data_IF_557231769350
#
_entry.id   IF_557231769350
#
_cell.length_a   1.000
_cell.length_b   1.000
_cell.length_c   1.000
_cell.angle_alpha   90.00
_cell.angle_beta   90.00
_cell.angle_gamma   90.00
#
_symmetry.space_group_name_H-M   'P 1'
#
loop_
_entity.id
_entity.type
_entity.pdbx_description
1 polymer ?
#
# COMPACT_ATOMS: atom_id res chain seq x y z
N UNK A 1 42.77 49.17 -1.40
CA UNK A 1 41.39 48.49 -0.57
C UNK A 1 40.81 48.17 -1.82
N UNK A 2 40.36 46.83 -1.30
CA UNK A 2 39.71 45.91 -2.19
C UNK A 2 39.07 45.92 -3.33
N UNK A 3 39.56 45.15 -3.77
CA UNK A 3 38.57 44.56 -5.37
C UNK A 3 37.41 44.35 -4.81
N UNK A 4 36.49 44.41 -5.91
CA UNK A 4 35.12 43.80 -5.97
C UNK A 4 35.18 43.31 -7.67
N UNK A 5 35.33 42.04 -8.00
CA UNK A 5 34.90 41.59 -9.13
C UNK A 5 33.44 40.79 -8.86
N UNK A 6 32.59 40.87 -9.67
CA UNK A 6 31.15 41.24 -9.68
C UNK A 6 31.23 39.46 -11.04
N UNK A 7 31.34 38.28 -9.99
CA UNK A 7 31.00 37.10 -10.72
C UNK A 7 29.55 36.76 -11.37
N UNK A 8 29.51 37.14 -12.42
CA UNK A 8 28.22 36.67 -13.02
C UNK A 8 28.19 35.51 -13.38
N UNK A 9 27.49 34.32 -12.23
CA UNK A 9 27.27 32.91 -12.91
C UNK A 9 26.18 33.03 -13.50
N UNK A 10 26.78 32.61 -15.35
CA UNK A 10 25.72 32.58 -15.81
C UNK A 10 24.74 31.19 -15.66
N UNK A 11 23.75 30.78 -14.37
CA UNK A 11 23.43 29.85 -14.23
C UNK A 11 21.99 29.53 -15.62
N UNK A 12 22.53 28.76 -16.41
CA UNK A 12 21.43 28.54 -17.29
C UNK A 12 20.53 27.65 -17.08
N UNK A 13 19.36 27.94 -16.93
CA UNK A 13 17.74 27.69 -16.73
C UNK A 13 17.58 26.79 -17.72
N UNK A 14 17.92 25.56 -18.15
CA UNK A 14 17.13 24.37 -18.93
C UNK A 14 15.88 24.56 -18.67
N UNK A 15 15.24 25.72 -19.21
CA UNK A 15 13.66 25.02 -19.68
C UNK A 15 13.43 23.76 -20.38
N UNK A 16 13.44 22.83 -19.94
CA UNK A 16 12.99 21.65 -20.67
C UNK A 16 11.45 21.65 -20.73
N UNK A 17 11.46 22.27 -22.10
CA UNK A 17 9.83 22.60 -22.80
C UNK A 17 8.90 21.48 -22.30
N UNK A 18 8.02 21.27 -21.43
CA UNK A 18 6.76 20.43 -21.73
C UNK A 18 6.56 19.24 -23.05
N UNK A 19 6.27 18.21 -22.97
CA UNK A 19 6.47 16.97 -23.63
C UNK A 19 5.54 16.02 -23.83
N UNK A 20 3.59 16.70 -23.43
CA UNK A 20 2.91 16.05 -23.51
C UNK A 20 1.82 16.85 -23.61
N UNK A 21 1.24 16.61 -24.69
CA UNK A 21 -0.18 17.05 -25.80
C UNK A 21 -0.39 15.81 -26.31
N UNK A 22 -1.46 14.82 -26.12
CA UNK A 22 -2.55 14.86 -26.92
C UNK A 22 -3.54 13.44 -25.99
N UNK A 23 -4.34 13.51 -26.59
CA UNK A 23 -5.58 13.23 -26.32
C UNK A 23 -6.16 11.94 -25.70
N UNK A 24 -6.96 12.32 -24.58
CA UNK A 24 -7.16 10.83 -23.47
C UNK A 24 -8.82 10.30 -24.12
N UNK A 25 -8.14 8.98 -24.90
CA UNK A 25 -9.29 8.16 -25.03
C UNK A 25 -8.75 7.28 -23.89
N UNK A 26 -10.03 7.08 -23.50
CA UNK A 26 -10.03 5.56 -22.49
C UNK A 26 -10.76 4.38 -23.20
N UNK A 27 -9.53 3.85 -23.18
CA UNK A 27 -9.42 2.35 -23.53
C UNK A 27 -9.91 1.42 -22.30
N UNK A 28 -11.07 1.26 -21.60
CA UNK A 28 -11.00 0.60 -20.36
C UNK A 28 -10.50 -0.86 -20.98
N UNK A 29 -9.18 -1.20 -20.95
CA UNK A 29 -8.62 -2.23 -20.48
C UNK A 29 -8.49 -2.53 -18.94
N UNK A 30 -9.66 -3.35 -18.17
CA UNK A 30 -9.11 -4.10 -16.67
C UNK A 30 -8.01 -4.42 -17.02
N UNK A 31 -7.23 -3.80 -16.34
CA UNK A 31 -5.56 -3.54 -15.86
C UNK A 31 -6.03 -4.66 -14.32
N UNK A 32 -5.39 -5.79 -14.37
CA UNK A 32 -4.87 -7.09 -13.73
C UNK A 32 -4.17 -5.95 -12.71
N UNK A 33 -5.04 -5.57 -11.79
CA UNK A 33 -4.11 -4.83 -10.76
C UNK A 33 -3.55 -5.54 -9.63
N UNK A 34 -2.55 -6.09 -9.83
CA UNK A 34 -2.07 -7.37 -9.09
C UNK A 34 -1.88 -6.86 -7.55
N UNK A 35 -2.25 -7.14 -6.71
CA UNK A 35 -2.47 -7.24 -5.32
C UNK A 35 -0.95 -7.20 -4.73
N UNK A 36 -0.28 -6.15 -3.92
CA UNK A 36 1.40 -6.55 -3.49
C UNK A 36 1.20 -7.47 -2.33
N UNK A 37 0.26 -7.79 -1.41
CA UNK A 37 -0.38 -8.69 -0.32
C UNK A 37 -0.17 -10.56 -0.75
N UNK A 38 0.22 -11.48 -0.61
CA UNK A 38 0.20 -12.95 -0.96
C UNK A 38 -0.52 -13.49 -0.09
N UNK A 39 -1.52 -14.37 -0.33
CA UNK A 39 -2.39 -14.80 0.37
C UNK A 39 -3.66 -14.00 0.93
N UNK A 40 -3.89 -12.80 0.06
CA UNK A 40 -5.14 -12.02 0.16
C UNK A 40 -6.31 -12.74 0.86
N UNK A 41 -6.73 -13.91 0.47
CA UNK A 41 -8.24 -14.42 0.69
C UNK A 41 -7.90 -15.28 1.12
N UNK A 42 -7.12 -15.50 2.33
CA UNK A 42 -6.64 -17.18 3.33
C UNK A 42 -6.91 -18.52 3.02
N UNK A 43 -6.43 -18.81 1.23
CA UNK A 43 -7.04 -20.14 0.83
C UNK A 43 -5.51 -20.88 1.29
N UNK A 44 -4.69 -20.73 1.20
CA UNK A 44 -3.63 -21.37 1.58
C UNK A 44 -3.08 -21.30 3.37
N UNK A 45 -2.79 -22.40 3.97
CA UNK A 45 -3.10 -22.13 5.53
C UNK A 45 -2.94 -23.93 6.02
N UNK A 46 -2.68 -23.93 7.20
CA UNK A 46 -3.05 -25.50 7.64
C UNK A 46 -4.16 -25.06 8.99
N UNK A 47 -5.26 -26.07 8.96
CA UNK A 47 -6.23 -25.96 9.79
C UNK A 47 -6.96 -24.52 10.07
N UNK A 48 -6.77 -23.40 11.21
CA UNK A 48 -7.54 -22.41 11.54
C UNK A 48 -5.90 -22.05 11.31
N UNK A 49 -4.58 -21.60 10.71
CA UNK A 49 -4.03 -20.82 10.85
C UNK A 49 -3.54 -20.35 9.17
N UNK A 50 -3.63 -19.45 8.73
CA UNK A 50 -3.23 -18.98 7.74
C UNK A 50 -1.95 -18.49 7.21
N UNK A 51 -0.98 -18.87 5.62
CA UNK A 51 0.16 -18.58 5.45
C UNK A 51 0.31 -17.31 5.26
N UNK A 52 1.49 -16.69 5.91
CA UNK A 52 1.78 -15.49 5.44
C UNK A 52 1.29 -14.29 6.88
N UNK A 53 0.22 -14.66 7.21
CA UNK A 53 -0.81 -13.88 8.14
C UNK A 53 -0.26 -14.44 9.80
N UNK A 54 -0.74 -13.33 10.51
CA UNK A 54 -0.70 -13.66 11.98
C UNK A 54 -2.37 -13.35 12.53
N UNK A 55 -2.63 -14.39 13.11
CA UNK A 55 -3.84 -14.31 14.14
C UNK A 55 -2.98 -14.30 15.81
N UNK A 56 -3.52 -12.98 16.58
CA UNK A 56 -3.16 -12.54 17.15
C UNK A 56 -3.91 -11.86 18.96
N UNK A 57 -3.81 -11.47 19.99
CA UNK A 57 -4.36 -11.05 21.19
C UNK A 57 -5.27 -12.47 21.94
N UNK A 58 -6.44 -12.28 22.97
CA UNK A 58 -6.82 -13.04 23.49
C UNK A 58 -7.81 -14.06 22.96
N UNK A 59 -8.46 -13.43 21.84
CA UNK A 59 -9.42 -14.16 21.00
C UNK A 59 -9.01 -14.49 19.61
N UNK A 60 -7.76 -15.10 19.06
CA UNK A 60 -7.47 -14.74 17.93
C UNK A 60 -8.24 -15.13 16.81
N UNK A 61 -8.08 -14.55 15.60
CA UNK A 61 -8.95 -15.21 14.40
C UNK A 61 -8.39 -16.53 13.88
N UNK A 62 -9.49 -17.13 13.52
CA UNK A 62 -8.99 -18.58 12.83
C UNK A 62 -9.10 -18.51 11.25
N UNK A 63 -8.66 -19.10 10.36
CA UNK A 63 -8.87 -19.19 9.02
C UNK A 63 -10.04 -20.41 9.08
N UNK A 64 -11.07 -19.91 8.65
CA UNK A 64 -12.12 -20.71 8.56
C UNK A 64 -12.78 -21.17 7.12
N UNK A 65 -13.37 -22.34 7.08
CA UNK A 65 -14.59 -22.08 5.39
C UNK A 65 -16.01 -22.63 5.90
N UNK A 66 -16.32 -21.70 7.20
CA UNK A 66 -17.55 -22.06 7.39
C UNK A 66 -18.28 -20.69 6.37
N UNK A 67 -17.59 -19.73 6.32
CA UNK A 67 -18.00 -18.40 5.03
C UNK A 67 -16.83 -18.39 4.40
N UNK A 68 -17.08 -17.56 3.37
CA UNK A 68 -15.80 -17.38 2.55
C UNK A 68 -16.83 -15.86 1.74
N UNK A 69 -16.00 -14.83 1.16
CA UNK A 69 -16.19 -13.73 -0.11
C UNK A 69 -15.80 -14.46 -1.36
N UNK A 70 -15.24 -14.99 -1.34
CA UNK A 70 -14.15 -15.82 -2.71
C UNK A 70 -13.89 -17.08 -2.01
N UNK A 71 -13.51 -18.06 -2.77
CA UNK A 71 -13.21 -19.05 -2.08
C UNK A 71 -12.99 -20.09 -1.60
N UNK A 72 -13.00 -20.93 -0.95
CA UNK A 72 -13.18 -21.70 0.13
C UNK A 72 -13.11 -20.78 1.79
N UNK A 73 -11.95 -20.29 2.12
CA UNK A 73 -11.76 -19.80 2.91
C UNK A 73 -11.74 -18.35 3.72
N UNK A 74 -12.21 -17.95 4.55
CA UNK A 74 -11.96 -16.43 5.16
C UNK A 74 -11.33 -16.40 6.88
N UNK A 75 -11.10 -15.62 7.22
CA UNK A 75 -10.27 -15.16 8.38
C UNK A 75 -11.70 -14.76 9.20
N UNK A 76 -11.72 -15.96 10.28
CA UNK A 76 -13.13 -15.67 11.28
C UNK A 76 -12.52 -15.29 12.66
N UNK A 77 -13.36 -14.63 12.88
CA UNK A 77 -13.47 -13.84 14.43
C UNK A 77 -14.80 -13.96 14.97
N UNK A 78 -14.17 -14.49 16.03
CA UNK A 78 -15.81 -14.34 17.37
C UNK A 78 -15.20 -14.18 18.45
N UNK A 79 -15.37 -13.00 19.13
CA UNK A 79 -15.39 -12.34 20.51
C UNK A 79 -16.47 -12.72 21.48
N UNK A 80 -16.10 -12.66 22.75
CA UNK A 80 -16.77 -12.92 23.60
C UNK A 80 -16.10 -13.11 24.93
N UNK A 81 -16.82 -11.79 25.79
CA UNK A 81 -16.22 -11.26 26.83
C UNK A 81 -16.53 -12.65 28.20
N UNK A 82 -15.71 -13.05 28.92
CA UNK A 82 -15.62 -13.66 30.33
C UNK A 82 -15.82 -12.36 31.65
N UNK A 83 -17.06 -12.77 31.69
CA UNK A 83 -17.58 -11.51 32.83
C UNK A 83 -17.48 -9.89 31.90
N UNK A 84 -16.54 -8.99 32.93
CA UNK A 84 -16.11 -7.87 32.31
C UNK A 84 -14.69 -7.51 32.19
N UNK A 85 -13.77 -9.11 31.29
CA UNK A 85 -13.27 -8.74 31.00
C UNK A 85 -12.83 -8.40 29.33
N UNK A 86 -12.55 -7.47 28.47
CA UNK A 86 -12.63 -7.17 27.45
C UNK A 86 -12.12 -8.41 26.85
N UNK A 87 -12.08 -8.45 25.45
CA UNK A 87 -11.82 -9.66 24.49
C UNK A 87 -10.98 -8.60 22.88
N UNK A 88 -10.27 -9.39 22.68
CA UNK A 88 -9.85 -8.59 20.98
C UNK A 88 -8.88 -9.78 20.63
N UNK A 89 -9.06 -9.27 19.47
CA UNK A 89 -8.33 -10.37 17.85
C UNK A 89 -7.88 -9.41 16.90
N UNK A 90 -6.41 -9.55 16.77
CA UNK A 90 -5.70 -9.11 15.65
C UNK A 90 -5.76 -9.71 14.47
N UNK A 91 -5.65 -9.46 13.43
CA UNK A 91 -5.40 -9.95 11.86
C UNK A 91 -4.05 -9.00 11.38
N UNK A 92 -2.85 -9.81 11.40
CA UNK A 92 -1.60 -8.89 10.86
C UNK A 92 -0.75 -9.82 9.85
N UNK A 93 -0.86 -8.31 8.88
CA UNK A 93 0.02 -8.85 7.43
C UNK A 93 1.57 -8.04 7.75
N UNK A 94 2.30 -8.50 7.51
CA UNK A 94 3.71 -7.76 7.27
C UNK A 94 4.10 -8.17 5.64
N UNK A 95 4.45 -6.76 4.99
CA UNK A 95 4.89 -6.52 3.73
C UNK A 95 6.02 -6.02 3.68
N UNK A 96 6.77 -6.91 3.56
CA UNK A 96 8.46 -6.15 3.06
C UNK A 96 8.73 -6.02 1.82
N UNK A 97 9.72 -4.35 1.75
CA UNK A 97 10.00 -4.60 0.22
C UNK A 97 10.33 -3.31 0.53
N UNK A 98 10.81 -2.79 -0.67
CA UNK A 98 10.54 -1.00 -1.54
C UNK A 98 9.27 -0.65 -1.95
N UNK A 99 8.80 0.44 -1.29
CA UNK A 99 7.37 1.34 -1.92
C UNK A 99 7.82 2.17 -2.72
N UNK A 100 7.17 2.00 -3.59
CA UNK A 100 7.67 3.48 -5.05
C UNK A 100 6.98 4.89 -4.34
N UNK A 101 7.86 5.70 -4.29
CA UNK A 101 7.25 6.91 -4.06
C UNK A 101 5.91 7.56 -4.70
N UNK A 102 5.36 8.58 -4.34
CA UNK A 102 4.31 9.08 -5.74
C UNK A 102 3.11 8.31 -5.39
N UNK A 103 3.36 7.04 -5.46
CA UNK A 103 2.25 6.36 -5.56
C UNK A 103 1.05 6.32 -4.87
N UNK A 104 -0.10 6.75 -4.95
CA UNK A 104 -1.44 6.35 -4.00
C UNK A 104 -1.10 4.47 -3.98
N UNK A 105 -1.43 4.43 -2.70
CA UNK A 105 -2.01 2.76 -2.50
C UNK A 105 -3.56 2.76 -2.20
N UNK A 106 -4.47 1.86 -2.38
CA UNK A 106 -5.59 1.88 -1.89
C UNK A 106 -5.49 0.39 -1.36
N UNK A 107 -5.90 0.09 -0.05
CA UNK A 107 -6.27 -1.01 0.71
C UNK A 107 -7.99 -1.24 0.16
N UNK A 108 -8.69 -2.71 -0.17
CA UNK A 108 -9.97 -2.74 0.19
C UNK A 108 -9.76 -4.39 0.45
N UNK A 109 -11.10 -4.49 1.22
CA UNK A 109 -11.07 -5.83 2.07
C UNK A 109 -12.58 -6.01 1.75
N UNK A 110 -12.92 -7.05 1.92
CA UNK A 110 -14.35 -7.29 2.25
C UNK A 110 -14.75 -8.06 3.92
N UNK A 111 -16.08 -7.79 3.96
CA UNK A 111 -15.95 -7.63 5.93
C UNK A 111 -17.39 -8.28 5.95
N UNK A 112 -18.01 -9.11 6.58
CA UNK A 112 -19.06 -9.92 6.91
C UNK A 112 -19.73 -9.89 8.21
N UNK A 113 -20.21 -9.06 9.28
CA UNK A 113 -20.50 -9.15 9.98
C UNK A 113 -21.92 -10.49 10.13
N UNK A 114 -21.52 -11.07 11.45
CA UNK A 114 -22.54 -11.89 11.14
C UNK A 114 -23.65 -11.95 12.20
N UNK A 115 -23.13 -11.08 13.50
CA UNK A 115 -24.05 -10.13 14.31
C UNK A 115 -23.73 -8.68 15.00
N UNK A 116 -24.91 -8.44 15.43
CA UNK A 116 -24.64 -7.22 16.05
C UNK A 116 -23.43 -6.96 17.13
N UNK A 117 -22.70 -6.28 16.99
CA UNK A 117 -21.65 -6.29 18.51
C UNK A 117 -22.54 -5.75 19.35
N UNK A 118 -21.75 -6.44 20.48
CA UNK A 118 -22.70 -5.91 22.08
C UNK A 118 -21.77 -4.95 22.94
N UNK A 119 -21.46 -4.63 23.84
CA UNK A 119 -20.92 -4.06 24.79
C UNK A 119 -19.76 -3.09 24.48
N UNK A 120 -19.70 -2.22 23.23
CA UNK A 120 -18.79 -1.60 22.95
C UNK A 120 -18.30 -2.23 22.22
N UNK A 121 -18.31 -3.14 21.09
CA UNK A 121 -17.91 -3.91 20.42
C UNK A 121 -17.86 -2.77 18.96
N UNK A 122 -15.88 -2.95 18.86
CA UNK A 122 -15.42 -1.80 17.35
C UNK A 122 -14.19 -2.91 16.35
N UNK A 123 -14.42 -2.36 15.85
CA UNK A 123 -13.49 -3.32 14.05
C UNK A 123 -12.99 -1.88 13.96
N UNK A 124 -11.15 -2.13 13.60
CA UNK A 124 -10.38 -1.47 13.23
C UNK A 124 -9.71 -1.61 12.35
N UNK A 125 -9.04 -1.03 11.23
CA UNK A 125 -7.54 -0.57 10.81
C UNK A 125 -6.95 0.03 10.80
N UNK A 126 -5.72 -0.63 11.11
CA UNK A 126 -4.58 0.02 10.94
C UNK A 126 -3.16 -0.30 9.97
N UNK A 127 -2.56 1.16 9.65
CA UNK A 127 -1.06 0.66 8.24
C UNK A 127 -0.46 1.80 9.25
N UNK A 128 0.54 1.00 9.16
CA UNK A 128 1.76 1.71 9.70
C UNK A 128 2.73 0.76 9.22
N UNK A 129 3.96 1.99 8.97
CA UNK A 129 5.46 1.47 7.85
C UNK A 129 6.87 2.17 8.93
N UNK A 130 7.31 1.55 8.21
CA UNK A 130 8.83 1.73 9.49
C UNK A 130 9.56 2.69 8.32
N UNK A 131 9.61 3.71 8.41
CA UNK A 131 10.21 4.88 8.03
C UNK A 131 12.08 4.47 8.03
N UNK A 132 13.26 4.30 7.07
CA UNK A 132 13.79 3.99 7.21
C UNK A 132 15.25 5.20 7.27
N UNK A 133 14.70 6.31 6.83
CA UNK A 133 15.17 7.64 7.20
C UNK A 133 15.06 8.13 8.25
N UNK A 134 13.95 8.25 8.88
CA UNK A 134 13.60 8.90 10.48
C UNK A 134 13.95 7.68 11.12
N UNK A 135 14.33 6.55 11.07
CA UNK A 135 14.34 5.07 12.16
C UNK A 135 13.39 5.13 12.82
N UNK A 136 12.21 5.40 12.37
CA UNK A 136 11.02 5.44 13.06
C UNK A 136 9.40 4.54 12.17
N UNK A 137 8.59 4.51 13.48
CA UNK A 137 7.04 3.79 12.73
C UNK A 137 6.27 5.21 13.23
N UNK A 138 5.73 4.76 11.23
CA UNK A 138 4.88 5.68 11.00
C UNK A 138 3.60 5.33 10.67
N UNK A 139 2.10 5.76 10.82
CA UNK A 139 0.71 5.64 10.27
C UNK A 139 -0.22 6.12 10.25
N UNK A 140 -1.62 5.55 9.63
CA UNK A 140 -2.56 5.94 9.57
C UNK A 140 -3.09 6.12 10.86
N UNK A 141 -2.69 5.60 11.86
CA UNK A 141 -3.80 5.51 13.34
C UNK A 141 -4.70 4.63 13.17
N UNK A 142 -5.76 4.21 13.80
CA UNK A 142 -6.40 3.48 14.31
C UNK A 142 -7.78 4.11 13.52
N UNK A 143 -8.38 3.50 12.31
CA UNK A 143 -9.63 3.64 11.97
C UNK A 143 -11.11 3.38 11.93
N UNK A 144 -12.02 3.51 12.29
CA UNK A 144 -13.19 2.28 12.54
C UNK A 144 -13.87 2.04 10.90
N UNK A 145 -13.76 0.96 10.55
CA UNK A 145 -14.71 0.31 9.75
C UNK A 145 -15.94 -0.37 10.89
N UNK A 146 -17.10 0.02 9.46
CA UNK A 146 -18.52 -1.40 9.70
C UNK A 146 -18.99 -2.14 8.58
N UNK A 147 -19.82 -2.92 8.51
CA UNK A 147 -20.67 -3.33 7.69
C UNK A 147 -22.23 -3.71 8.19
N UNK A 148 -22.84 -4.61 6.65
CA UNK A 148 -24.15 -4.39 7.21
C UNK A 148 -24.17 -6.13 7.71
N UNK A 149 -25.05 -6.33 8.42
CA UNK A 149 -25.03 -7.89 8.90
C UNK A 149 -25.53 -9.12 7.75
N UNK A 150 -24.92 -9.99 7.89
CA UNK A 150 -25.06 -11.18 7.16
C UNK A 150 -25.10 -11.05 5.67
N UNK A 151 -24.65 -9.64 5.12
CA UNK A 151 -23.93 -9.86 4.07
C UNK A 151 -22.52 -9.33 3.86
N UNK A 152 -21.54 -9.48 2.86
CA UNK A 152 -20.13 -9.15 2.71
C UNK A 152 -20.21 -8.23 1.69
N UNK A 153 -19.62 -7.05 2.68
CA UNK A 153 -19.66 -5.11 2.45
C UNK A 153 -18.39 -5.18 2.08
N UNK A 154 -17.65 -4.35 0.86
CA UNK A 154 -16.50 -3.99 0.61
C UNK A 154 -16.12 -3.10 1.06
N UNK A 155 -15.17 -2.99 2.08
CA UNK A 155 -14.64 -1.44 2.35
C UNK A 155 -13.10 -1.05 1.21
N UNK A 156 -13.09 0.36 1.22
CA UNK A 156 -12.11 0.55 -0.11
C UNK A 156 -11.49 2.09 0.70
N UNK A 157 -10.40 2.03 0.89
CA UNK A 157 -9.49 3.15 1.44
C UNK A 157 -8.32 3.27 0.45
N UNK A 158 -8.53 4.54 -0.22
CA UNK A 158 -8.07 5.67 -1.00
C UNK A 158 -7.25 6.37 -0.62
N UNK A 159 -6.22 6.83 -1.46
CA UNK A 159 -4.88 7.66 -1.34
C UNK A 159 -4.20 7.00 0.22
N UNK A 160 -3.90 5.80 0.22
CA UNK A 160 -2.63 5.87 0.98
C UNK A 160 -1.39 5.73 0.62
N UNK A 161 -0.84 7.01 1.49
CA UNK A 161 0.92 7.49 1.07
C UNK A 161 1.58 7.04 1.61
N UNK A 162 2.44 5.87 1.05
CA UNK A 162 3.60 5.38 1.83
C UNK A 162 4.76 6.16 1.63
N UNK A 163 5.36 6.00 2.15
CA UNK A 163 6.89 7.12 1.12
C UNK A 163 8.02 6.14 0.55
N UNK A 164 8.84 6.64 0.08
CA UNK A 164 9.77 6.02 -0.29
C UNK A 164 10.65 5.23 0.54
N UNK A 165 11.34 5.98 1.86
CA UNK A 165 11.99 5.08 2.73
C UNK A 165 10.91 4.04 3.81
N UNK A 166 10.22 3.65 3.20
CA UNK A 166 9.47 2.90 3.72
C UNK A 166 9.84 1.76 3.21
N UNK A 167 10.67 0.84 4.67
CA UNK A 167 11.30 -0.49 4.41
C UNK A 167 10.02 -1.57 4.61
N UNK A 168 8.94 -1.14 5.16
CA UNK A 168 7.84 -2.14 5.56
C UNK A 168 6.76 -1.67 5.87
N UNK A 169 5.42 -2.31 5.26
CA UNK A 169 4.01 -1.92 5.61
C UNK A 169 3.88 -3.29 6.65
N UNK A 170 3.31 -2.72 7.72
CA UNK A 170 2.30 -3.29 8.40
C UNK A 170 0.61 -3.38 8.19
N UNK A 171 -0.15 -4.04 7.60
CA UNK A 171 -1.36 -3.77 7.88
C UNK A 171 -2.15 -4.71 9.14
N UNK A 172 -3.28 -3.84 10.01
CA UNK A 172 -3.17 -4.51 11.02
C UNK A 172 -5.12 -4.44 10.45
N UNK A 173 -5.76 -5.43 11.20
CA UNK A 173 -7.11 -5.58 11.39
C UNK A 173 -7.38 -5.49 13.25
N UNK A 174 -7.90 -4.74 13.82
CA UNK A 174 -8.65 -5.08 15.44
C UNK A 174 -9.56 -5.22 15.84
N UNK A 175 -10.19 -6.05 16.51
CA UNK A 175 -11.27 -6.20 16.77
C UNK A 175 -11.51 -6.24 18.25
N UNK A 176 -12.26 -5.50 18.57
CA UNK A 176 -12.26 -5.24 20.42
C UNK A 176 -13.66 -5.17 21.37
N UNK A 177 -14.06 -5.72 22.36
CA UNK A 177 -14.90 -5.38 22.91
C UNK A 177 -15.02 -4.38 24.06
N UNK A 178 -15.70 -3.79 25.00
CA UNK A 178 -15.28 -2.75 26.06
C UNK A 178 -15.55 -4.47 27.10
N UNK A 179 -15.16 -3.27 28.13
CA UNK A 179 -15.33 -4.23 29.81
C UNK A 179 -16.28 -4.48 30.40
N UNK A 180 -17.45 -4.88 29.51
CA UNK A 180 -18.78 -5.01 29.74
C UNK A 180 -19.34 -6.80 29.88
N UNK A 181 -19.98 -7.09 30.84
CA UNK A 181 -20.54 -8.99 30.86
C UNK A 181 -21.11 -8.52 29.64
N UNK A 182 -21.06 -9.38 29.16
CA UNK A 182 -22.22 -10.52 27.39
C UNK A 182 -21.26 -8.84 26.44
N UNK A 183 -20.24 -8.20 26.52
CA UNK A 183 -19.62 -7.91 25.39
C UNK A 183 -19.30 -9.12 24.35
N UNK A 184 -19.55 -8.82 23.07
CA UNK A 184 -19.11 -10.18 21.82
C UNK A 184 -19.22 -8.85 20.44
N UNK A 185 -18.86 -9.95 19.53
CA UNK A 185 -18.79 -9.63 18.15
C UNK A 185 -18.22 -10.36 16.99
N UNK A 186 -19.22 -10.88 16.21
CA UNK A 186 -18.91 -11.87 15.24
C UNK A 186 -18.88 -11.12 13.77
N UNK A 187 -17.76 -11.86 12.95
CA UNK A 187 -17.61 -11.52 11.46
C UNK A 187 -16.48 -11.88 10.78
N UNK A 188 -16.50 -11.83 9.68
CA UNK A 188 -15.59 -12.78 8.58
C UNK A 188 -14.93 -11.17 7.89
N UNK A 189 -13.75 -11.52 7.79
CA UNK A 189 -13.31 -10.76 6.58
C UNK A 189 -11.89 -11.72 5.92
N UNK A 190 -12.13 -11.05 4.34
CA UNK A 190 -11.62 -11.79 3.24
C UNK A 190 -11.55 -10.79 1.89
N UNK A 191 -10.58 -11.46 1.28
CA UNK A 191 -9.95 -10.84 0.06
C UNK A 191 -9.34 -9.19 -0.08
N UNK A 192 -8.46 -8.91 1.33
CA UNK A 192 -7.42 -8.15 1.52
C UNK A 192 -6.41 -8.13 0.54
N UNK A 193 -6.38 -7.00 -0.16
CA UNK A 193 -5.71 -6.42 -1.20
C UNK A 193 -5.14 -4.90 -0.81
N UNK A 194 -4.26 -4.80 -1.02
CA UNK A 194 -3.41 -3.43 -0.95
C UNK A 194 -2.51 -3.68 -2.72
N UNK A 195 -2.95 -2.34 -2.90
CA UNK A 195 -2.42 -2.31 -4.54
C UNK A 195 -1.85 -0.71 -4.41
N UNK A 196 -1.18 -1.12 -5.74
CA UNK A 196 -0.84 1.18 -5.93
C UNK A 196 -1.43 0.78 -7.57
N UNK A 197 -1.72 2.07 -8.12
CA UNK A 197 -2.01 2.39 -9.64
C UNK A 197 -0.36 2.14 -10.28
N UNK A 198 -0.57 1.46 -10.52
CA UNK A 198 1.04 0.32 -11.81
C UNK A 198 1.07 0.58 -13.20
N UNK A 199 -0.23 1.13 -13.63
CA UNK A 199 -0.65 1.46 -14.75
C UNK A 199 1.09 1.74 -15.41
N UNK A 200 0.72 2.19 -16.88
CA UNK A 200 1.99 2.71 -17.74
C UNK A 200 1.73 4.08 -17.60
N UNK A 201 0.67 4.62 -17.42
CA UNK A 201 0.62 5.58 -17.90
C UNK A 201 0.86 6.45 -16.05
N UNK A 202 0.35 6.03 -14.89
CA UNK A 202 0.90 5.70 -13.56
C UNK A 202 2.16 6.12 -13.62
N UNK A 203 3.19 5.00 -14.03
CA UNK A 203 4.68 4.83 -13.82
C UNK A 203 5.50 5.52 -14.80
N UNK A 204 4.89 6.19 -15.50
CA UNK A 204 5.39 7.24 -16.92
C UNK A 204 5.07 8.68 -15.99
N UNK A 205 4.05 9.15 -15.42
CA UNK A 205 3.83 10.14 -14.95
C UNK A 205 4.77 10.34 -13.68
N UNK A 206 5.06 9.14 -12.90
CA UNK A 206 6.56 9.73 -11.60
C UNK A 206 7.36 9.48 -12.19
N UNK A 207 8.02 8.69 -13.25
CA UNK A 207 9.11 8.85 -13.72
C UNK A 207 9.10 10.51 -14.48
N UNK A 208 8.39 11.11 -14.90
CA UNK A 208 8.48 12.60 -15.17
C UNK A 208 8.85 13.33 -14.12
N UNK A 209 8.14 13.26 -12.89
CA UNK A 209 8.06 13.62 -11.62
C UNK A 209 9.38 13.49 -11.38
N UNK A 210 9.69 12.76 -11.01
CA UNK A 210 11.37 12.26 -10.27
C UNK A 210 12.50 13.18 -11.21
N UNK A 211 12.19 12.94 -12.34
CA UNK A 211 13.07 13.71 -13.81
C UNK A 211 13.06 15.22 -13.34
N UNK A 212 11.68 15.88 -13.37
CA UNK A 212 11.70 17.36 -12.97
C UNK A 212 11.97 17.57 -11.60
N UNK A 213 12.12 16.84 -10.51
CA UNK A 213 12.83 16.98 -9.50
C UNK A 213 14.19 16.61 -8.97
N UNK A 214 14.94 16.38 -10.18
CA UNK A 214 16.42 16.22 -10.48
C UNK A 214 16.72 14.95 -9.02
N UNK A 215 15.57 13.97 -9.35
CA UNK A 215 15.77 12.55 -8.40
C UNK A 215 16.21 11.67 -9.24
N UNK A 216 17.16 11.89 -9.53
CA UNK A 216 17.86 10.61 -11.07
C UNK A 216 17.71 9.10 -10.44
N UNK A 217 18.03 9.10 -9.59
CA UNK A 217 18.39 8.03 -8.92
C UNK A 217 17.16 6.88 -8.88
N UNK A 218 15.97 8.03 -8.49
CA UNK A 218 14.88 7.27 -8.22
C UNK A 218 13.60 6.87 -9.48
N UNK A 219 14.12 8.37 -10.40
CA UNK A 219 13.59 7.76 -11.59
C UNK A 219 14.31 6.89 -12.43
N UNK A 220 15.56 6.31 -12.79
CA UNK A 220 16.02 5.26 -13.09
C UNK A 220 15.54 4.09 -12.17
N UNK A 221 15.20 3.80 -11.22
CA UNK A 221 14.89 2.45 -10.29
C UNK A 221 13.55 2.42 -11.06
N UNK A 222 12.50 3.85 -10.63
CA UNK A 222 11.09 3.56 -11.33
C UNK A 222 10.88 2.88 -13.10
N UNK A 223 12.31 3.48 -14.00
CA UNK A 223 12.23 3.21 -15.66
C UNK A 223 12.74 1.53 -15.35
N UNK A 224 13.72 1.37 -14.61
CA UNK A 224 13.43 -0.73 -14.34
C UNK A 224 12.20 -1.37 -13.65
N UNK A 225 11.50 -0.63 -13.12
CA UNK A 225 9.91 -1.39 -12.81
C UNK A 225 9.38 -1.49 -14.13
N UNK A 226 9.21 -0.28 -14.80
CA UNK A 226 8.71 0.13 -16.07
C UNK A 226 8.89 -1.35 -16.99
N UNK A 227 10.16 -1.49 -17.63
CA UNK A 227 10.68 -2.06 -18.50
C UNK A 227 10.56 -3.63 -17.99
N UNK A 228 10.49 -3.82 -16.75
CA UNK A 228 10.35 -5.15 -16.74
C UNK A 228 9.34 -5.60 -16.42
N UNK A 229 7.99 -4.99 -15.96
CA UNK A 229 6.51 -5.34 -15.99
C UNK A 229 5.89 -5.12 -17.12
N UNK A 230 6.17 -3.96 -18.13
CA UNK A 230 5.70 -3.94 -19.32
C UNK A 230 6.81 -3.89 -20.77
N UNK A 231 7.46 -5.09 -20.97
CA UNK A 231 8.25 -4.49 -22.08
C UNK A 231 7.92 -4.93 -23.47
N UNK A 232 6.65 -4.97 -23.32
CA UNK A 232 5.92 -4.67 -24.63
C UNK A 232 5.72 -3.27 -24.87
N UNK A 233 5.81 -2.60 -23.93
CA UNK A 233 4.78 -0.70 -24.38
C UNK A 233 5.51 -0.18 -25.55
N UNK A 234 4.72 0.73 -26.19
CA UNK A 234 5.10 1.42 -26.68
C UNK A 234 6.01 2.90 -26.61
N UNK A 235 6.66 3.02 -25.04
CA UNK A 235 6.92 3.77 -24.35
C UNK A 235 8.43 2.74 -24.41
N UNK A 236 8.95 1.98 -24.45
CA UNK A 236 9.84 0.99 -23.89
C UNK A 236 11.43 1.64 -24.59
N UNK A 237 11.20 2.06 -25.92
CA UNK A 237 12.54 2.75 -25.89
C UNK A 237 12.55 4.26 -25.79
N UNK A 238 11.51 4.87 -25.12
CA UNK A 238 11.82 6.42 -24.96
C UNK A 238 12.39 5.92 -23.76
N UNK A 239 11.85 4.75 -22.72
CA UNK A 239 12.58 4.91 -21.65
C UNK A 239 14.05 4.02 -21.29
N UNK A 240 14.24 3.10 -22.14
CA UNK A 240 15.58 3.20 -22.50
C UNK A 240 16.77 4.11 -22.69
N UNK A 241 16.31 4.84 -23.50
CA UNK A 241 17.01 6.11 -24.46
C UNK A 241 16.79 7.29 -22.65
N UNK A 242 15.63 7.80 -22.19
CA UNK A 242 15.49 8.10 -21.11
C UNK A 242 16.93 7.82 -19.80
N UNK A 243 16.67 6.63 -19.46
CA UNK A 243 17.48 5.49 -18.75
C UNK A 243 19.29 6.25 -18.94
N UNK A 244 19.40 6.10 -20.23
CA UNK A 244 21.01 6.19 -20.49
C UNK A 244 21.28 7.44 -20.62
N UNK A 245 20.13 7.73 -20.44
CA UNK A 245 20.51 10.06 -20.21
C UNK A 245 21.15 10.61 -18.68
N UNK A 246 20.27 10.18 -18.14
CA UNK A 246 20.07 10.20 -16.62
C UNK A 246 21.38 9.38 -16.25
N UNK A 247 21.40 7.87 -16.37
CA UNK A 247 22.62 7.41 -15.94
C UNK A 247 24.16 8.97 -16.29
N UNK A 248 24.27 9.38 -17.78
CA UNK A 248 24.82 10.00 -18.09
C UNK A 248 25.13 11.37 -16.76
N UNK A 249 23.87 12.07 -16.57
CA UNK A 249 23.53 13.06 -15.78
C UNK A 249 24.17 12.84 -14.24
N UNK A 250 24.01 11.55 -14.05
CA UNK A 250 24.38 11.43 -12.10
C UNK A 250 26.00 10.56 -12.60
N UNK A 251 26.56 10.33 -13.23
CA UNK A 251 28.02 10.40 -13.28
C UNK A 251 28.91 11.39 -13.34
N UNK A 252 28.39 12.47 -14.46
CA UNK A 252 28.67 13.92 -14.43
C UNK A 252 28.99 14.58 -13.16
N UNK A 253 27.32 14.40 -12.21
CA UNK A 253 27.75 15.04 -10.48
C UNK A 253 28.62 14.79 -10.27
N UNK A 254 28.85 13.28 -9.69
CA UNK A 254 29.09 12.48 -9.19
C UNK A 254 30.96 12.36 -9.18
N UNK A 255 31.59 13.56 -10.66
CA UNK A 255 32.48 13.94 -10.94
C UNK A 255 33.23 15.20 -10.28
N UNK A 256 32.36 16.21 -9.87
CA UNK A 256 32.27 17.72 -9.84
C UNK A 256 32.26 17.83 -7.97
N UNK A 257 32.33 16.77 -7.56
CA UNK A 257 32.28 16.80 -6.07
C UNK A 257 33.33 16.01 -5.24
#
# INVERSE_FOLDING_TARGET
MKHLFLSICLIGIVSINFLFSDEEEADATDSKNSSIINNSSFESGDGNQALGWTFAHNQPAVRSDSDSHTGKYSAYINLKNDGEKPSESHIIKSIDGKFLDGFSYELSFFVKQKRSGTGGYIQQYFIEWFNEEKQAREGTGFKDFSSKIGEWDKIIVPDIKIPESARSVKLLFRFVTAAVSGGRGEVFIDDINLRSDNSPQSILSHINLKVDQAQFKSAIELIDVFLKKYPDDLSKQKMLNLKSRLIKFQNLENLND
#
